data_IF_837388673188
#
_entry.id   IF_837388673188
#
_cell.length_a   1.000
_cell.length_b   1.000
_cell.length_c   1.000
_cell.angle_alpha   90.00
_cell.angle_beta   90.00
_cell.angle_gamma   90.00
#
_symmetry.space_group_name_H-M   'P 1'
#
loop_
_entity.id
_entity.type
_entity.pdbx_description
1 polymer ?
#
# COMPACT_ATOMS: atom_id res chain seq x y z
N UNK A 1 3.27 -16.42 12.34
CA UNK A 1 1.63 -16.59 11.86
C UNK A 1 1.13 -15.44 11.55
N UNK A 2 0.68 -15.15 10.13
CA UNK A 2 0.50 -13.64 9.86
C UNK A 2 -1.14 -14.09 9.77
N UNK A 3 -1.86 -14.38 10.63
CA UNK A 3 -3.47 -14.73 10.39
C UNK A 3 -3.92 -13.93 9.25
N UNK A 4 -4.57 -14.60 8.15
CA UNK A 4 -5.34 -14.05 7.24
C UNK A 4 -6.36 -13.48 7.65
N UNK A 5 -7.35 -13.87 8.65
CA UNK A 5 -8.79 -13.94 9.52
C UNK A 5 -9.32 -12.11 9.26
N UNK A 6 -10.42 -12.25 8.99
CA UNK A 6 -11.36 -11.09 8.87
C UNK A 6 -10.90 -10.10 10.34
N UNK A 7 -10.99 -10.95 11.43
CA UNK A 7 -10.61 -10.50 12.72
C UNK A 7 -9.31 -9.43 13.20
N UNK A 8 -8.25 -9.69 12.41
CA UNK A 8 -7.00 -8.95 12.77
C UNK A 8 -7.12 -7.90 12.25
N UNK A 9 -7.50 -7.25 11.32
CA UNK A 9 -8.24 -6.16 10.35
C UNK A 9 -8.35 -5.30 11.75
N UNK A 10 -9.40 -5.59 12.92
CA UNK A 10 -9.83 -4.96 13.73
C UNK A 10 -8.31 -4.29 14.81
N UNK A 11 -7.04 -4.86 14.43
CA UNK A 11 -6.24 -4.94 15.24
C UNK A 11 -5.29 -4.14 14.40
N UNK A 12 -5.05 -4.60 13.01
CA UNK A 12 -4.35 -3.87 12.42
C UNK A 12 -4.64 -2.29 12.21
N UNK A 13 -6.05 -2.01 12.17
CA UNK A 13 -6.18 -0.85 11.36
C UNK A 13 -6.15 0.34 12.42
N UNK A 14 -6.09 0.34 13.79
CA UNK A 14 -5.46 1.36 14.40
C UNK A 14 -3.31 1.44 14.32
N UNK A 15 -2.96 1.03 13.34
CA UNK A 15 -1.68 0.81 13.59
C UNK A 15 -1.06 1.23 12.08
N UNK A 16 -1.93 0.37 11.36
CA UNK A 16 -1.36 0.79 10.12
C UNK A 16 -2.43 1.64 8.72
N UNK A 17 -1.70 2.02 8.16
CA UNK A 17 -2.58 2.76 7.14
C UNK A 17 -2.70 2.39 5.50
N UNK A 18 -3.64 2.74 4.71
CA UNK A 18 -3.29 1.95 3.09
C UNK A 18 -2.99 3.23 2.01
N UNK A 19 -2.36 2.97 1.00
CA UNK A 19 -2.02 3.97 0.32
C UNK A 19 -3.49 4.17 -0.51
N UNK A 20 -4.69 3.64 -0.77
CA UNK A 20 -6.15 4.24 -0.78
C UNK A 20 -7.19 3.01 0.01
N UNK A 21 -7.97 4.02 -0.05
CA UNK A 21 -9.16 3.25 0.28
C UNK A 21 -10.51 3.46 0.12
N UNK A 22 -11.34 2.48 0.12
CA UNK A 22 -12.70 2.30 -0.25
C UNK A 22 -13.71 2.94 0.49
N UNK A 23 -14.73 3.88 0.26
CA UNK A 23 -15.94 4.33 0.63
C UNK A 23 -16.93 3.56 0.62
N UNK A 24 -18.04 3.91 1.70
CA UNK A 24 -19.12 2.91 1.33
C UNK A 24 -19.82 2.79 0.61
N UNK A 25 -19.44 3.35 -0.77
CA UNK A 25 -19.97 3.18 -1.78
C UNK A 25 -19.45 2.29 -2.88
N UNK A 26 -18.15 1.94 -2.30
CA UNK A 26 -17.25 1.30 -3.07
C UNK A 26 -16.40 2.52 -4.15
N UNK A 27 -16.17 3.64 -3.80
CA UNK A 27 -15.70 4.46 -4.81
C UNK A 27 -14.47 4.22 -4.06
N UNK A 28 -13.13 4.20 -5.07
CA UNK A 28 -11.70 4.42 -4.40
C UNK A 28 -11.30 6.09 -4.19
N UNK A 29 -10.58 6.23 -2.59
CA UNK A 29 -10.73 7.29 -2.02
C UNK A 29 -9.16 7.21 -1.69
N UNK A 30 -8.83 8.20 -1.79
CA UNK A 30 -7.21 8.87 -1.04
C UNK A 30 -6.83 8.33 -0.07
N UNK A 31 -5.66 7.85 0.53
CA UNK A 31 -5.28 7.54 1.51
C UNK A 31 -3.55 8.20 1.80
N UNK A 32 -2.62 7.58 2.01
CA UNK A 32 -1.48 7.49 2.19
C UNK A 32 -1.23 7.91 0.88
N UNK A 33 -1.50 7.81 -0.19
CA UNK A 33 -1.61 8.04 -1.47
C UNK A 33 -2.45 9.07 -1.71
N UNK A 34 -1.87 10.57 -1.98
CA UNK A 34 -3.16 11.93 -2.60
C UNK A 34 -4.24 11.72 -4.21
N UNK A 35 -3.31 10.87 -4.69
CA UNK A 35 -3.62 10.91 -6.21
C UNK A 35 -3.08 10.03 -7.05
N UNK A 36 -3.36 9.47 -8.06
CA UNK A 36 -2.80 8.86 -9.34
C UNK A 36 -2.94 8.66 -10.25
N UNK A 37 -2.04 8.53 -11.41
CA UNK A 37 -2.37 8.51 -12.82
C UNK A 37 -2.10 7.32 -13.36
N UNK A 38 -2.56 7.25 -14.66
CA UNK A 38 -1.78 6.05 -15.36
C UNK A 38 -1.51 6.60 -16.88
N UNK A 39 -0.37 6.86 -16.90
CA UNK A 39 0.34 7.37 -18.18
C UNK A 39 0.32 6.89 -19.55
N UNK A 40 0.08 5.07 -18.92
CA UNK A 40 -0.08 3.96 -20.10
C UNK A 40 -0.67 2.96 -19.49
N UNK A 41 -1.16 1.81 -20.48
CA UNK A 41 -1.87 0.85 -19.65
C UNK A 41 -1.16 -0.28 -18.58
N UNK A 42 0.23 -0.46 -18.56
CA UNK A 42 0.80 -0.71 -17.51
C UNK A 42 1.32 -0.42 -16.19
N UNK A 43 1.71 1.26 -16.77
CA UNK A 43 1.89 2.04 -15.35
C UNK A 43 0.92 2.94 -14.32
N UNK A 44 0.90 2.73 -13.10
CA UNK A 44 0.66 3.00 -12.12
C UNK A 44 1.45 4.46 -11.54
N UNK A 45 1.77 4.99 -11.63
CA UNK A 45 2.40 6.51 -10.68
C UNK A 45 1.56 6.82 -9.65
N UNK A 46 1.43 6.98 -8.30
CA UNK A 46 0.73 7.33 -6.98
C UNK A 46 1.95 7.84 -6.94
N UNK A 47 1.25 9.29 -6.31
CA UNK A 47 1.20 10.68 -5.69
C UNK A 47 1.24 10.53 -3.96
N UNK A 48 2.68 9.94 -3.33
CA UNK A 48 2.56 10.32 -1.91
C UNK A 48 2.11 11.43 -1.22
N UNK A 49 1.29 11.23 -0.08
CA UNK A 49 0.90 13.23 0.80
C UNK A 49 2.37 13.29 1.43
N UNK A 50 2.86 14.40 1.61
CA UNK A 50 4.19 14.66 2.17
C UNK A 50 3.94 14.82 3.86
N UNK A 51 4.83 14.91 4.61
CA UNK A 51 5.52 15.22 6.14
C UNK A 51 4.67 14.11 6.96
N UNK A 52 4.26 12.84 5.89
CA UNK A 52 3.71 11.71 7.25
C UNK A 52 4.92 10.98 7.66
N UNK A 53 4.66 10.79 8.69
CA UNK A 53 6.31 9.51 9.57
C UNK A 53 5.22 8.94 9.88
N UNK A 54 6.51 7.20 10.05
CA UNK A 54 6.08 6.03 10.52
C UNK A 54 5.73 6.27 12.24
N UNK A 55 5.38 5.69 13.30
CA UNK A 55 5.43 5.52 14.75
C UNK A 55 6.75 5.58 15.70
N UNK A 56 7.98 5.63 14.52
CA UNK A 56 9.33 5.88 15.07
C UNK A 56 9.64 6.69 14.90
N UNK A 57 9.27 7.91 13.93
CA UNK A 57 9.45 9.30 13.49
C UNK A 57 10.17 9.31 12.44
N UNK A 58 10.56 7.88 11.88
CA UNK A 58 11.37 7.80 10.21
C UNK A 58 10.25 8.43 9.10
N UNK A 59 10.53 9.08 8.00
CA UNK A 59 9.76 9.51 6.91
C UNK A 59 9.12 8.58 6.26
N UNK A 60 7.70 8.81 6.18
CA UNK A 60 6.76 8.23 5.02
C UNK A 60 7.08 8.56 3.57
N UNK A 61 8.11 7.67 2.81
CA UNK A 61 8.57 8.47 0.93
C UNK A 61 8.40 7.00 0.57
N UNK A 62 8.39 7.02 -0.64
CA UNK A 62 8.57 6.61 -1.89
C UNK A 62 9.33 4.90 -2.14
N UNK A 63 10.56 5.51 -1.10
CA UNK A 63 11.52 3.92 -0.81
C UNK A 63 11.03 3.01 0.35
N UNK A 64 9.74 3.73 1.17
CA UNK A 64 9.42 2.95 2.17
C UNK A 64 7.73 2.10 1.57
N UNK A 65 7.62 2.40 0.71
CA UNK A 65 6.94 2.12 -0.07
C UNK A 65 7.02 0.72 -1.12
N UNK A 66 8.03 0.99 -2.03
CA UNK A 66 8.86 0.64 -2.78
C UNK A 66 8.99 -1.15 -1.80
N UNK A 67 9.85 -0.90 -1.03
CA UNK A 67 10.59 -2.01 -0.23
C UNK A 67 8.89 -2.30 0.43
N UNK A 68 8.06 -2.29 0.83
CA UNK A 68 6.87 -2.73 1.50
C UNK A 68 6.66 -3.59 0.30
N UNK A 69 5.91 -2.75 -1.23
CA UNK A 69 5.65 -3.76 -2.15
C UNK A 69 5.98 -4.83 -2.74
N UNK A 70 8.49 -4.80 -2.38
CA UNK A 70 8.80 -5.76 -2.78
C UNK A 70 8.37 -6.88 -1.84
N UNK A 71 8.60 -6.23 -0.63
CA UNK A 71 8.45 -7.54 0.19
C UNK A 71 7.29 -8.34 0.06
N UNK A 72 5.81 -8.05 -0.25
CA UNK A 72 4.45 -8.20 -1.07
C UNK A 72 4.71 -9.22 -1.89
N UNK A 73 5.56 -8.77 -3.17
CA UNK A 73 5.79 -9.70 -4.26
C UNK A 73 6.97 -10.86 -3.48
N UNK A 74 7.60 -11.27 -2.77
CA UNK A 74 8.60 -12.13 -2.28
C UNK A 74 7.97 -13.25 -2.21
N UNK A 75 8.55 -14.46 -2.87
CA UNK A 75 8.47 -15.94 -2.84
C UNK A 75 8.04 -16.29 -1.10
N UNK A 76 8.37 -15.59 -0.09
CA UNK A 76 7.93 -15.79 1.07
C UNK A 76 6.24 -15.69 1.27
N UNK A 77 5.95 -14.16 0.48
CA UNK A 77 4.58 -13.74 0.42
C UNK A 77 2.93 -14.96 0.12
N UNK A 78 1.83 -14.92 1.17
CA UNK A 78 1.20 -15.72 0.87
C UNK A 78 0.13 -14.94 0.13
N UNK A 79 0.76 -13.71 -0.31
CA UNK A 79 -0.16 -12.69 -1.35
C UNK A 79 0.17 -13.21 -2.46
N UNK A 80 -0.48 -13.41 -3.46
CA UNK A 80 -0.49 -13.31 -4.92
C UNK A 80 -1.10 -12.54 -5.72
N UNK A 81 -0.97 -11.26 -5.19
CA UNK A 81 -2.25 -10.43 -6.25
C UNK A 81 -1.05 -9.35 -7.06
N UNK A 82 -0.05 -9.29 -6.53
CA UNK A 82 1.41 -8.45 -6.93
C UNK A 82 2.33 -9.55 -7.74
N UNK A 83 1.86 -10.77 -8.29
CA UNK A 83 2.52 -11.64 -9.12
C UNK A 83 2.72 -11.10 -10.55
N UNK A 84 1.74 -10.78 -11.03
CA UNK A 84 2.38 -9.97 -12.58
C UNK A 84 2.69 -8.30 -12.33
N UNK A 85 2.86 -7.58 -11.67
CA UNK A 85 3.82 -6.68 -11.55
C UNK A 85 5.13 -7.07 -11.65
N UNK A 86 5.44 -6.11 -13.00
CA UNK A 86 6.90 -6.47 -13.70
C UNK A 86 7.75 -5.26 -12.44
N UNK A 87 8.00 -4.46 -11.95
CA UNK A 87 9.00 -3.56 -11.47
C UNK A 87 8.10 -2.51 -10.31
N UNK A 88 9.00 -2.10 -9.73
CA UNK A 88 8.38 -0.82 -8.97
C UNK A 88 9.34 -0.03 -8.91
N UNK A 89 9.23 1.62 -8.93
CA UNK A 89 9.97 2.71 -9.28
C UNK A 89 9.64 3.80 -8.48
#
# INVERSE_FOLDING_TARGET
>A
ILSTNAGDYQFLWPVYDTLTRYNSKLELQPGLAEKWEYPDDKTLVLHLRKGVKFHDGTDFDAEAVKINMERVKSKDSTISDFKNVESFE
#
